data_IF_769854902706
#
_entry.id   IF_769854902706
#
_cell.length_a   1.000
_cell.length_b   1.000
_cell.length_c   1.000
_cell.angle_alpha   90.00
_cell.angle_beta   90.00
_cell.angle_gamma   90.00
#
_symmetry.space_group_name_H-M   'P 1'
#
loop_
_entity.id
_entity.type
_entity.pdbx_description
1 polymer ?
#
# COMPACT_ATOMS: atom_id res chain seq x y z
N UNK A 1 33.62 -8.10 13.43
CA UNK A 1 32.70 -8.38 11.97
C UNK A 1 31.62 -7.76 12.23
N UNK A 2 30.58 -7.92 13.31
CA UNK A 2 29.50 -7.18 13.73
C UNK A 2 29.40 -6.07 12.98
N UNK A 3 30.63 -4.98 13.76
CA UNK A 3 30.82 -3.80 13.94
C UNK A 3 30.56 -3.12 12.09
N UNK A 4 31.39 -3.90 11.43
CA UNK A 4 31.52 -3.72 9.31
C UNK A 4 30.25 -4.01 9.26
N UNK A 5 29.61 -5.08 9.67
CA UNK A 5 27.96 -5.45 9.25
C UNK A 5 27.20 -4.23 9.80
N UNK A 6 27.13 -3.69 10.91
CA UNK A 6 26.35 -2.16 11.46
C UNK A 6 26.41 -1.12 10.53
N UNK A 7 27.94 -0.83 10.03
CA UNK A 7 27.81 0.57 9.24
C UNK A 7 27.55 0.01 7.93
N UNK A 8 27.78 -0.97 7.16
CA UNK A 8 27.15 -1.61 5.89
C UNK A 8 25.23 -1.51 6.11
N UNK A 9 24.69 -1.70 6.97
CA UNK A 9 23.65 -1.93 7.55
C UNK A 9 23.41 -0.38 7.19
N UNK A 10 23.47 0.44 8.01
CA UNK A 10 23.20 1.78 8.18
C UNK A 10 23.30 2.72 6.91
N UNK A 11 24.84 2.76 6.37
CA UNK A 11 24.60 3.11 4.92
C UNK A 11 23.50 2.57 3.66
N UNK A 12 23.10 1.26 4.10
CA UNK A 12 22.03 0.34 2.91
C UNK A 12 21.03 1.66 3.82
N UNK A 13 20.74 1.69 4.69
CA UNK A 13 19.20 1.58 5.44
C UNK A 13 19.35 3.26 5.15
N UNK A 14 20.47 4.13 5.50
CA UNK A 14 19.93 5.75 4.69
C UNK A 14 19.70 5.96 3.49
N UNK A 15 20.17 5.28 2.39
CA UNK A 15 19.88 4.89 0.98
C UNK A 15 18.30 4.30 0.55
N UNK A 16 17.75 3.71 1.50
CA UNK A 16 16.70 3.08 1.42
C UNK A 16 15.43 3.88 2.07
N UNK A 17 15.77 4.70 3.43
CA UNK A 17 14.80 5.68 3.77
C UNK A 17 14.43 6.38 2.62
N UNK A 18 15.83 7.20 2.03
CA UNK A 18 15.57 8.75 1.11
C UNK A 18 14.65 7.88 -0.38
N UNK A 19 14.75 6.65 -0.40
CA UNK A 19 13.98 6.57 -1.86
C UNK A 19 12.68 6.07 -0.88
N UNK A 20 12.54 5.80 -0.06
CA UNK A 20 11.21 5.56 0.99
C UNK A 20 10.60 7.07 0.67
N UNK A 21 10.51 8.11 1.34
CA UNK A 21 10.68 9.32 1.24
C UNK A 21 10.22 9.84 0.21
N UNK A 22 10.78 9.44 -0.74
CA UNK A 22 10.50 9.71 -2.49
C UNK A 22 9.21 9.22 -2.84
N UNK A 23 8.99 7.90 -2.16
CA UNK A 23 7.79 7.25 -2.70
C UNK A 23 6.92 7.62 -1.50
N UNK A 24 6.67 7.87 -1.06
CA UNK A 24 5.82 8.44 0.20
C UNK A 24 5.40 9.91 -0.22
N UNK A 25 6.18 10.71 -0.84
CA UNK A 25 6.11 11.96 -1.76
C UNK A 25 4.83 12.12 -2.53
N UNK A 26 5.53 10.76 -3.71
CA UNK A 26 5.12 10.68 -5.36
C UNK A 26 3.46 10.28 -5.02
N UNK A 27 3.26 9.02 -3.86
CA UNK A 27 1.95 8.74 -3.18
C UNK A 27 1.33 9.52 -2.55
N UNK A 28 1.49 10.71 -1.66
CA UNK A 28 0.70 11.71 -1.89
C UNK A 28 0.32 13.03 -2.48
N UNK A 29 1.23 13.09 -3.52
CA UNK A 29 0.96 14.03 -4.57
C UNK A 29 -0.01 13.41 -5.67
N UNK A 30 -0.12 12.11 -6.42
CA UNK A 30 -0.89 11.27 -6.58
C UNK A 30 -2.37 11.20 -6.00
N UNK A 31 -2.35 11.58 -4.49
CA UNK A 31 -3.34 11.28 -3.94
C UNK A 31 -4.09 12.55 -3.96
N UNK A 32 -3.35 13.86 -3.60
CA UNK A 32 -3.95 15.16 -3.67
C UNK A 32 -4.61 15.72 -4.79
N UNK A 33 -3.55 15.03 -6.25
CA UNK A 33 -4.14 15.50 -7.67
C UNK A 33 -5.64 14.50 -8.11
N UNK A 34 -5.66 13.72 -7.75
CA UNK A 34 -6.78 12.85 -7.79
C UNK A 34 -7.86 13.17 -6.44
N UNK A 35 -8.03 13.86 -5.98
CA UNK A 35 -9.28 14.29 -4.11
C UNK A 35 -10.31 14.19 -4.82
N UNK A 36 -10.23 14.41 -6.29
CA UNK A 36 -11.89 14.79 -6.88
C UNK A 36 -12.51 14.20 -7.78
N UNK A 37 -11.93 13.06 -8.52
CA UNK A 37 -11.62 12.10 -9.25
C UNK A 37 -12.70 10.85 -8.91
N UNK A 38 -13.55 10.93 -9.16
CA UNK A 38 -15.14 10.03 -8.68
C UNK A 38 -14.75 8.29 -9.28
N UNK A 39 -14.82 7.38 -8.55
CA UNK A 39 -14.69 6.36 -9.32
C UNK A 39 -15.35 5.33 -8.26
N UNK A 40 -16.15 4.01 -8.96
CA UNK A 40 -16.59 3.13 -7.84
C UNK A 40 -15.48 2.49 -6.82
N UNK A 41 -15.89 2.52 -5.56
CA UNK A 41 -15.41 1.81 -4.52
C UNK A 41 -15.50 0.23 -4.58
N UNK A 42 -14.72 -0.66 -4.90
CA UNK A 42 -14.91 -2.34 -5.08
C UNK A 42 -14.45 -2.79 -3.71
N UNK A 43 -15.26 -3.85 -3.45
CA UNK A 43 -15.22 -4.57 -2.27
C UNK A 43 -15.13 -6.28 -2.65
N UNK A 44 -14.59 -7.27 -2.60
CA UNK A 44 -14.69 -8.66 -3.29
C UNK A 44 -14.72 -8.43 -4.77
N UNK A 45 -14.16 -7.25 -5.10
CA UNK A 45 -13.96 -6.91 -6.50
C UNK A 45 -15.37 -6.62 -7.33
N UNK A 46 -16.44 -6.59 -6.57
CA UNK A 46 -17.41 -6.06 -6.70
C UNK A 46 -17.97 -4.85 -6.62
N UNK A 47 -18.91 -3.91 -7.34
CA UNK A 47 -19.19 -2.41 -7.32
C UNK A 47 -19.69 -2.36 -5.66
N UNK A 48 -19.21 -1.27 -4.78
CA UNK A 48 -19.90 -1.21 -3.80
C UNK A 48 -20.38 0.65 -3.96
N UNK A 49 -19.84 1.58 -3.07
CA UNK A 49 -20.69 2.74 -3.30
C UNK A 49 -19.58 3.66 -3.78
N UNK A 50 -19.50 4.98 -4.30
CA UNK A 50 -18.54 5.83 -4.89
C UNK A 50 -17.79 6.50 -3.82
N UNK A 51 -16.66 6.68 -4.87
CA UNK A 51 -15.31 6.80 -3.78
C UNK A 51 -14.26 7.98 -4.67
N UNK A 52 -13.40 8.08 -4.20
CA UNK A 52 -12.68 8.85 -5.28
C UNK A 52 -11.07 8.61 -5.06
N UNK A 53 -10.54 8.21 -6.11
CA UNK A 53 -9.17 7.76 -6.25
C UNK A 53 -8.43 8.39 -5.38
N UNK A 54 -7.94 9.59 -5.56
CA UNK A 54 -7.43 10.28 -4.51
C UNK A 54 -7.32 8.86 -2.92
N UNK A 55 -8.45 9.25 -2.66
CA UNK A 55 -8.52 8.45 -1.22
C UNK A 55 -7.88 7.27 -1.01
N UNK A 56 -8.01 5.90 -1.95
CA UNK A 56 -7.32 5.06 -2.38
C UNK A 56 -5.79 5.28 -2.38
N UNK A 57 -5.21 6.11 -2.66
CA UNK A 57 -3.76 6.27 -2.73
C UNK A 57 -3.36 6.68 -1.19
N UNK A 58 -4.10 7.47 -1.01
CA UNK A 58 -4.16 8.13 0.37
C UNK A 58 -3.51 6.60 1.49
N UNK A 59 -4.15 5.83 1.53
CA UNK A 59 -4.34 4.82 2.10
C UNK A 59 -3.13 3.93 1.79
N UNK A 60 -2.33 3.99 0.83
CA UNK A 60 -1.23 3.60 0.22
C UNK A 60 -0.14 4.82 0.82
N UNK A 61 -0.27 5.52 0.61
CA UNK A 61 0.78 6.83 1.22
C UNK A 61 1.04 7.24 2.83
N UNK A 62 -0.10 6.95 3.41
CA UNK A 62 0.55 6.27 5.12
C UNK A 62 1.15 5.15 4.93
N UNK A 63 0.30 4.20 4.73
CA UNK A 63 0.77 2.95 4.71
C UNK A 63 2.36 2.74 4.34
N UNK A 64 3.03 3.67 3.19
CA UNK A 64 4.19 3.63 3.09
C UNK A 64 5.21 4.32 4.31
N UNK A 65 4.57 5.55 4.41
CA UNK A 65 4.98 6.19 5.46
C UNK A 65 4.60 5.42 6.76
N UNK A 66 4.56 4.64 7.17
CA UNK A 66 4.14 3.92 8.38
C UNK A 66 5.56 3.11 8.33
N UNK A 67 5.94 2.35 6.84
CA UNK A 67 6.81 0.75 7.03
C UNK A 67 8.52 1.68 7.06
N UNK A 68 8.28 3.08 6.51
CA UNK A 68 9.39 3.87 6.25
C UNK A 68 9.99 3.86 7.45
N UNK A 69 9.07 4.36 8.66
CA UNK A 69 9.20 4.70 10.08
C UNK A 69 9.62 3.68 11.16
N UNK A 70 9.23 2.38 10.38
CA UNK A 70 9.46 0.95 10.85
C UNK A 70 11.29 0.68 10.57
N UNK A 71 11.47 1.27 9.00
CA UNK A 71 12.80 1.46 8.35
C UNK A 71 13.84 1.89 9.37
N UNK A 72 13.26 3.37 10.11
CA UNK A 72 13.69 3.97 10.60
C UNK A 72 14.40 3.88 11.88
N UNK A 73 13.00 3.26 12.63
CA UNK A 73 13.39 2.16 13.84
C UNK A 73 14.11 1.47 14.14
N UNK A 74 14.16 0.52 12.86
CA UNK A 74 15.32 -0.60 12.63
C UNK A 74 16.57 -0.31 12.67
N UNK A 75 16.65 0.68 11.54
CA UNK A 75 18.03 1.57 11.54
C UNK A 75 18.67 1.32 12.75
N UNK A 76 18.10 2.50 14.22
CA UNK A 76 19.29 2.20 15.31
C UNK A 76 19.72 1.15 15.83
N UNK A 77 18.79 -0.24 15.56
CA UNK A 77 18.45 -1.17 16.13
C UNK A 77 19.84 -1.96 15.48
N UNK A 78 20.10 -1.73 14.05
CA UNK A 78 20.92 -2.41 13.76
C UNK A 78 22.67 -1.29 13.68
N UNK A 79 22.60 -0.74 14.31
CA UNK A 79 23.68 0.89 13.70
C UNK A 79 24.53 0.68 15.38
N UNK A 80 24.93 -0.63 15.97
CA UNK A 80 25.50 -1.17 16.78
C UNK A 80 27.06 -1.36 16.65
N UNK A 81 28.44 -1.30 17.66
CA UNK A 81 29.56 -1.71 17.45
C UNK A 81 29.46 -2.97 18.59
N UNK A 82 30.69 -3.66 18.50
CA UNK A 82 30.64 -4.78 19.15
C UNK A 82 32.80 -5.18 18.67
N UNK A 83 33.03 -4.57 19.95
CA UNK A 83 34.65 -4.83 20.22
C UNK A 83 34.50 -5.81 21.61
N UNK A 84 33.73 -6.24 22.32
CA UNK A 84 33.98 -6.96 23.72
C UNK A 84 35.03 -8.36 23.57
N UNK A 85 36.23 -8.63 22.83
CA UNK A 85 36.46 -10.21 22.59
C UNK A 85 35.41 -11.10 21.91
N UNK A 86 36.22 -12.34 22.45
CA UNK A 86 35.98 -13.74 22.02
C UNK A 86 34.57 -13.96 22.66
N UNK A 87 34.25 -14.01 23.50
CA UNK A 87 32.89 -14.16 23.68
C UNK A 87 31.84 -12.91 24.62
N UNK A 88 32.80 -11.78 24.66
CA UNK A 88 32.11 -10.23 24.95
C UNK A 88 32.10 -10.28 26.58
N UNK A 89 33.26 -10.58 26.88
CA UNK A 89 33.77 -10.35 28.28
C UNK A 89 34.48 -9.64 28.57
N UNK A 90 35.19 -8.30 27.67
CA UNK A 90 36.25 -7.90 27.55
C UNK A 90 37.59 -8.02 28.11
N UNK A 91 37.99 -9.53 28.20
CA UNK A 91 39.13 -9.98 29.05
C UNK A 91 40.60 -9.72 28.84
N UNK A 92 40.21 -9.07 27.09
CA UNK A 92 41.68 -8.14 26.96
C UNK A 92 41.43 -7.12 26.12
N UNK A 93 40.67 -6.25 26.42
CA UNK A 93 40.63 -4.91 25.91
C UNK A 93 39.58 -4.28 27.08
N UNK A 94 39.76 -3.06 27.02
CA UNK A 94 39.14 -1.95 28.08
C UNK A 94 37.91 -1.67 27.25
N UNK A 95 36.72 -1.63 28.08
CA UNK A 95 35.16 -1.21 27.52
C UNK A 95 35.44 0.36 26.81
N UNK A 96 36.43 1.14 27.34
CA UNK A 96 36.44 2.23 27.03
C UNK A 96 37.08 2.59 25.87
N UNK A 97 37.66 1.45 25.07
CA UNK A 97 37.76 1.50 23.34
C UNK A 97 37.22 1.41 22.52
N UNK A 98 35.76 0.12 23.31
CA UNK A 98 34.86 0.35 22.20
C UNK A 98 33.75 1.37 22.42
N UNK A 99 33.67 2.01 23.18
CA UNK A 99 33.39 3.46 23.80
C UNK A 99 33.81 4.65 22.64
N UNK A 100 35.07 4.56 22.30
CA UNK A 100 35.42 5.45 21.80
C UNK A 100 35.44 4.84 20.24
N UNK A 101 35.36 3.69 19.83
CA UNK A 101 35.19 3.74 18.34
C UNK A 101 33.95 3.15 17.63
N UNK A 102 33.16 3.17 18.87
CA UNK A 102 31.38 3.34 18.75
C UNK A 102 30.99 4.83 18.23
N UNK A 103 31.84 6.19 18.84
CA UNK A 103 31.57 6.99 18.89
C UNK A 103 31.85 7.31 17.81
N UNK A 104 33.58 7.45 17.60
CA UNK A 104 34.43 7.71 15.84
C UNK A 104 33.39 7.32 14.68
N UNK A 105 32.85 6.18 15.19
CA UNK A 105 31.68 5.74 13.79
C UNK A 105 30.40 5.72 13.59
N UNK A 106 30.07 6.73 14.75
CA UNK A 106 28.65 6.86 14.56
C UNK A 106 27.40 5.92 14.76
N UNK A 107 28.11 5.01 15.97
CA UNK A 107 27.36 3.30 16.19
C UNK A 107 27.33 3.55 17.29
N UNK A 108 26.53 2.94 17.80
CA UNK A 108 26.14 2.60 19.59
C UNK A 108 26.97 1.41 20.37
N UNK A 109 27.77 1.04 21.47
CA UNK A 109 28.40 -0.21 21.71
C UNK A 109 26.92 -1.13 22.40
N UNK A 110 26.78 -2.26 21.58
CA UNK A 110 26.15 -3.07 21.64
C UNK A 110 25.85 -3.73 23.56
N UNK A 111 25.29 -3.23 24.39
CA UNK A 111 24.31 -3.22 25.25
C UNK A 111 25.00 -4.40 26.17
N UNK A 112 25.19 -5.54 25.11
CA UNK A 112 25.83 -7.14 26.15
C UNK A 112 25.79 -7.65 24.38
N UNK A 113 26.90 -8.65 24.33
CA UNK A 113 27.08 -9.32 23.33
C UNK A 113 27.56 -10.45 23.64
N UNK A 114 28.13 -11.53 22.93
CA UNK A 114 28.57 -12.59 23.12
C UNK A 114 29.85 -12.49 21.83
N UNK A 115 30.21 -13.71 21.29
CA UNK A 115 31.18 -13.73 20.74
C UNK A 115 30.64 -12.65 19.45
N UNK A 116 28.94 -12.67 19.13
CA UNK A 116 28.23 -11.92 18.49
C UNK A 116 27.18 -11.02 18.45
N UNK A 117 27.11 -9.87 18.06
CA UNK A 117 25.60 -9.40 19.07
C UNK A 117 24.27 -9.83 18.33
N UNK A 118 23.54 -10.53 19.14
CA UNK A 118 22.04 -10.93 18.99
C UNK A 118 22.00 -11.11 17.73
N UNK A 119 21.03 -11.56 17.08
CA UNK A 119 20.59 -11.22 15.60
C UNK A 119 18.92 -10.63 15.17
N UNK A 120 18.15 -10.69 16.54
CA UNK A 120 17.32 -9.90 16.42
C UNK A 120 16.75 -8.43 15.45
N UNK A 121 17.71 -7.37 15.72
CA UNK A 121 17.79 -6.48 15.33
C UNK A 121 18.18 -6.28 13.88
N UNK A 122 19.01 -7.29 13.44
CA UNK A 122 19.10 -7.64 11.57
C UNK A 122 17.40 -8.11 11.25
N UNK A 123 16.95 -9.35 12.69
CA UNK A 123 15.76 -9.47 11.88
C UNK A 123 14.19 -8.49 11.77
N UNK A 124 14.84 -7.85 12.50
CA UNK A 124 13.65 -6.68 12.90
C UNK A 124 13.43 -5.46 11.63
N UNK A 125 15.12 -5.28 10.84
CA UNK A 125 15.55 -4.48 10.00
C UNK A 125 15.35 -5.44 8.46
N UNK A 126 15.25 -6.56 8.35
CA UNK A 126 14.61 -7.52 7.17
C UNK A 126 12.97 -7.33 6.95
N UNK A 127 12.51 -7.35 8.13
CA UNK A 127 10.96 -7.51 8.63
C UNK A 127 10.34 -6.11 7.95
N UNK A 128 11.45 -4.88 8.86
CA UNK A 128 11.06 -3.50 7.94
C UNK A 128 11.11 -3.29 6.07
N UNK A 129 12.15 -3.92 6.08
CA UNK A 129 11.84 -4.28 4.33
C UNK A 129 10.87 -5.15 3.77
N UNK A 130 11.00 -6.36 4.61
CA UNK A 130 9.59 -6.89 3.98
C UNK A 130 8.30 -6.05 3.55
N UNK A 131 8.14 -4.99 5.27
CA UNK A 131 7.03 -4.33 5.17
C UNK A 131 7.34 -3.41 3.57
N UNK A 132 7.77 -2.51 3.68
CA UNK A 132 7.97 -1.56 2.39
C UNK A 132 8.07 -2.66 0.85
N UNK A 133 8.27 -3.34 0.91
CA UNK A 133 8.26 -4.50 -0.48
C UNK A 133 6.75 -4.77 -0.55
N UNK A 134 5.77 -5.02 0.51
CA UNK A 134 4.52 -5.28 0.77
C UNK A 134 3.57 -4.44 0.18
N UNK A 135 3.77 -3.08 0.67
CA UNK A 135 3.48 -1.58 0.27
C UNK A 135 3.50 -1.52 -1.21
N UNK A 136 4.43 -1.81 -1.50
CA UNK A 136 4.86 -1.54 -3.03
C UNK A 136 4.11 -2.72 -4.07
N UNK A 137 4.11 -3.95 -3.61
CA UNK A 137 3.34 -5.00 -3.91
C UNK A 137 1.64 -4.62 -4.25
N UNK A 138 1.08 -3.27 -3.16
CA UNK A 138 -0.31 -3.35 -3.02
C UNK A 138 -0.67 -2.73 -3.74
N UNK A 139 0.01 -1.28 -4.35
CA UNK A 139 0.44 -0.43 -5.10
C UNK A 139 0.16 -1.06 -6.41
N UNK A 140 1.03 -1.70 -6.70
CA UNK A 140 1.14 -2.28 -7.91
C UNK A 140 -0.12 -3.59 -8.57
N UNK A 141 -0.49 -4.05 -7.66
CA UNK A 141 -1.80 -4.70 -7.64
C UNK A 141 -3.25 -3.68 -7.62
N UNK A 142 -3.05 -2.53 -7.22
CA UNK A 142 -4.21 -1.53 -7.43
C UNK A 142 -3.98 -1.18 -9.12
N UNK A 143 -2.84 -1.05 -9.98
CA UNK A 143 -2.52 -0.54 -10.79
C UNK A 143 -2.77 -2.09 -11.90
N UNK A 144 -2.21 -2.87 -11.45
CA UNK A 144 -2.97 -3.97 -12.51
C UNK A 144 -4.37 -4.28 -12.63
N UNK A 145 -5.02 -4.54 -11.22
CA UNK A 145 -6.37 -4.75 -11.22
C UNK A 145 -7.34 -3.11 -12.37
N UNK A 146 -6.89 -2.09 -12.05
CA UNK A 146 -6.87 -0.89 -12.69
C UNK A 146 -7.22 -0.96 -14.12
N UNK A 147 -5.97 -2.01 -14.62
CA UNK A 147 -5.68 -1.75 -16.09
C UNK A 147 -6.19 -2.76 -17.14
N UNK A 148 -6.62 -3.62 -16.66
CA UNK A 148 -7.42 -4.78 -16.89
C UNK A 148 -8.83 -3.88 -18.44
N UNK A 149 -8.64 -4.93 -19.08
CA UNK A 149 -9.38 -4.63 -20.48
C UNK A 149 -10.55 -4.06 -19.95
N UNK A 150 -11.39 -4.97 -19.34
CA UNK A 150 -13.23 -4.39 -18.63
C UNK A 150 -12.79 -3.35 -17.97
N UNK A 151 -12.07 -3.20 -17.34
CA UNK A 151 -11.65 -1.98 -15.94
C UNK A 151 -11.22 -0.74 -16.85
N UNK A 152 -9.64 -0.31 -17.28
CA UNK A 152 -9.60 0.53 -17.82
C UNK A 152 -8.95 1.99 -17.10
N UNK A 153 -9.17 1.99 -16.13
CA UNK A 153 -9.45 3.36 -15.17
C UNK A 153 -7.93 3.84 -14.88
N UNK A 154 -6.75 3.09 -15.29
CA UNK A 154 -5.48 3.55 -15.22
C UNK A 154 -4.48 2.52 -16.04
N UNK A 155 -3.40 2.75 -16.10
CA UNK A 155 -2.28 2.56 -17.06
C UNK A 155 -0.80 3.02 -16.47
N UNK A 156 -0.28 2.15 -16.70
CA UNK A 156 1.79 2.26 -16.84
C UNK A 156 1.89 3.09 -17.58
N UNK A 157 2.81 4.15 -16.94
CA UNK A 157 3.28 5.22 -18.26
C UNK A 157 4.01 3.81 -19.28
N UNK A 158 3.46 5.10 -20.39
CA UNK A 158 4.58 4.26 -21.74
C UNK A 158 5.37 5.32 -22.21
N UNK A 159 6.12 4.72 -22.75
CA UNK A 159 7.57 5.61 -23.82
C UNK A 159 7.19 5.67 -24.55
N UNK A 160 7.59 6.69 -25.46
CA UNK A 160 7.69 6.70 -27.01
C UNK A 160 8.27 5.72 -27.41
N UNK A 161 8.28 4.10 -28.45
CA UNK A 161 8.78 3.15 -28.80
C UNK A 161 8.56 1.90 -28.07
N UNK A 162 8.12 2.53 -26.47
CA UNK A 162 7.77 0.81 -26.09
C UNK A 162 6.73 0.23 -26.74
N UNK A 163 7.24 -1.35 -27.39
CA UNK A 163 6.42 -2.29 -27.41
C UNK A 163 5.37 -3.03 -26.01
N UNK A 164 4.47 -2.93 -25.80
CA UNK A 164 3.41 -3.34 -24.86
C UNK A 164 3.41 -5.21 -25.17
N UNK A 165 3.79 -5.45 -26.24
CA UNK A 165 3.41 -6.62 -26.78
C UNK A 165 3.96 -6.71 -27.89
N UNK A 166 4.45 -8.46 -28.26
CA UNK A 166 5.75 -8.71 -29.57
C UNK A 166 4.57 -9.06 -30.50
N UNK A 167 3.19 -9.28 -30.31
CA UNK A 167 2.28 -10.14 -31.16
C UNK A 167 1.40 -8.60 -31.13
N UNK A 168 0.86 -8.07 -30.33
CA UNK A 168 -0.88 -7.15 -30.98
C UNK A 168 0.03 -5.88 -30.34
N UNK A 169 0.23 -4.98 -31.29
CA UNK A 169 0.48 -3.49 -31.08
C UNK A 169 0.03 -2.93 -30.25
N UNK A 170 -1.42 -3.22 -29.45
CA UNK A 170 -2.36 -1.92 -29.14
C UNK A 170 -2.24 -2.65 -27.66
N UNK A 171 -1.53 -4.17 -27.40
CA UNK A 171 -1.88 -4.48 -25.96
C UNK A 171 -0.13 -3.97 -24.82
N UNK A 172 -1.03 -3.11 -23.84
CA UNK A 172 -0.05 -2.65 -23.33
C UNK A 172 0.18 -3.17 -21.88
N UNK A 173 0.77 -4.32 -21.76
CA UNK A 173 1.33 -5.00 -20.02
C UNK A 173 1.55 -4.51 -19.22
N UNK A 174 1.24 -4.63 -18.05
CA UNK A 174 1.17 -4.05 -16.70
C UNK A 174 2.86 -4.47 -16.25
N UNK A 175 3.63 -4.08 -17.47
CA UNK A 175 5.32 -4.79 -16.50
C UNK A 175 5.80 -4.25 -15.72
N UNK A 176 5.77 -3.32 -15.37
CA UNK A 176 6.35 -2.46 -13.85
C UNK A 176 5.89 -3.35 -12.97
N UNK A 177 4.35 -2.94 -12.65
CA UNK A 177 3.71 -3.87 -11.88
C UNK A 177 3.50 -5.12 -11.69
N UNK A 178 4.35 -5.95 -12.72
CA UNK A 178 4.22 -7.42 -12.58
C UNK A 178 5.45 -7.74 -12.11
N UNK A 179 6.74 -6.77 -12.52
CA UNK A 179 7.70 -6.82 -11.78
C UNK A 179 8.18 -6.64 -10.01
N UNK A 180 7.00 -5.70 -10.15
CA UNK A 180 6.98 -5.12 -8.57
C UNK A 180 6.34 -6.34 -7.67
N UNK A 181 5.19 -6.44 -8.07
CA UNK A 181 4.95 -8.27 -7.27
C UNK A 181 5.70 -9.44 -7.37
N UNK A 182 6.32 -9.60 -8.25
CA UNK A 182 7.77 -10.94 -8.64
C UNK A 182 8.28 -10.45 -7.15
N UNK A 183 8.98 -9.67 -7.27
CA UNK A 183 10.45 -9.18 -6.63
C UNK A 183 10.06 -8.40 -4.78
N UNK A 184 8.46 -8.32 -4.49
CA UNK A 184 8.56 -8.22 -3.65
C UNK A 184 8.07 -9.40 -2.60
N UNK A 185 7.83 -10.43 -3.51
CA UNK A 185 7.96 -11.76 -2.67
C UNK A 185 9.54 -12.24 -2.62
N UNK A 186 10.33 -11.81 -3.12
CA UNK A 186 11.92 -12.04 -2.84
C UNK A 186 11.94 -11.30 -1.87
N UNK A 187 11.98 -10.02 -1.54
CA UNK A 187 12.33 -9.47 0.02
C UNK A 187 11.56 -10.09 1.02
N UNK A 188 10.54 -10.57 0.92
CA UNK A 188 10.03 -11.15 2.17
C UNK A 188 10.33 -12.46 2.11
N UNK A 189 10.95 -13.17 1.11
CA UNK A 189 11.85 -14.64 1.26
C UNK A 189 13.12 -14.41 2.30
N UNK A 190 13.55 -13.19 2.39
CA UNK A 190 14.45 -13.32 3.08
C UNK A 190 14.16 -13.15 4.53
N UNK A 191 13.36 -12.87 4.82
CA UNK A 191 13.07 -12.74 6.46
C UNK A 191 13.06 -13.96 7.15
N UNK A 192 12.80 -14.87 6.76
CA UNK A 192 12.83 -15.92 7.80
C UNK A 192 13.97 -16.99 7.88
N UNK A 193 14.46 -16.88 7.25
CA UNK A 193 16.20 -17.62 7.44
C UNK A 193 16.27 -16.84 7.47
N UNK A 194 16.61 -15.57 7.78
CA UNK A 194 17.79 -14.57 8.98
C UNK A 194 17.22 -14.28 10.60
N UNK A 195 15.72 -14.78 10.32
CA UNK A 195 14.70 -14.35 11.75
C UNK A 195 15.36 -16.22 12.55
N UNK A 196 15.60 -17.14 11.71
CA UNK A 196 15.91 -18.27 12.22
C UNK A 196 17.22 -18.38 12.38
N UNK A 197 18.32 -16.95 12.27
CA UNK A 197 19.82 -17.07 12.43
C UNK A 197 19.49 -16.32 14.01
N UNK A 198 18.64 -16.31 14.62
CA UNK A 198 18.43 -15.33 15.84
C UNK A 198 19.05 -16.40 16.90
N UNK A 199 18.63 -17.39 16.67
CA UNK A 199 19.04 -18.72 18.04
C UNK A 199 20.10 -19.39 17.43
N UNK A 200 21.50 -19.37 17.79
CA UNK A 200 23.06 -19.61 17.85
C UNK A 200 22.89 -20.56 19.28
N UNK A 201 24.22 -21.27 19.15
CA UNK A 201 24.56 -22.72 19.91
C UNK A 201 25.21 -21.57 21.12
N UNK A 202 25.41 -21.42 22.03
CA UNK A 202 26.39 -20.79 23.51
C UNK A 202 26.45 -19.63 22.76
N UNK A 203 27.46 -19.26 22.70
CA UNK A 203 28.17 -17.92 22.17
C UNK A 203 28.46 -17.45 20.79
N UNK A 204 28.35 -18.34 20.12
CA UNK A 204 28.08 -18.48 18.78
C UNK A 204 28.20 -19.71 18.09
N UNK A 205 27.32 -20.12 16.78
CA UNK A 205 27.68 -20.85 16.27
C UNK A 205 27.77 -20.00 14.54
N UNK A 206 28.31 -20.79 13.55
CA UNK A 206 28.49 -20.15 12.21
C UNK A 206 27.09 -19.97 11.24
N UNK A 207 26.36 -20.79 11.45
CA UNK A 207 24.94 -21.34 10.89
C UNK A 207 24.29 -19.69 9.79
N UNK A 208 24.51 -18.69 10.67
CA UNK A 208 23.74 -17.60 11.00
C UNK A 208 24.45 -16.66 9.58
N UNK A 209 25.83 -17.11 9.36
CA UNK A 209 27.01 -16.51 8.32
C UNK A 209 26.81 -16.19 6.95
N UNK A 210 26.40 -18.05 6.24
CA UNK A 210 25.82 -18.11 4.97
C UNK A 210 25.15 -17.44 4.72
N UNK A 211 23.84 -17.89 5.70
CA UNK A 211 22.41 -17.21 5.10
C UNK A 211 22.71 -15.49 5.22
N UNK A 212 23.22 -15.16 6.25
CA UNK A 212 23.20 -13.02 6.22
C UNK A 212 23.89 -12.78 4.41
N UNK A 213 25.12 -13.91 4.41
CA UNK A 213 25.55 -12.98 3.41
C UNK A 213 24.53 -13.05 1.92
N UNK A 214 23.65 -13.71 1.32
CA UNK A 214 23.11 -13.70 0.80
C UNK A 214 21.55 -12.96 0.79
N UNK A 215 21.27 -13.16 2.19
CA UNK A 215 19.83 -12.15 2.51
C UNK A 215 20.07 -11.30 2.40
N UNK A 216 21.15 -10.53 3.56
CA UNK A 216 21.03 -8.89 3.52
C UNK A 216 21.14 -8.20 2.41
N UNK A 217 22.30 -8.86 1.49
CA UNK A 217 22.49 -7.54 0.10
C UNK A 217 21.23 -8.17 -0.74
N UNK A 218 21.11 -9.38 -1.04
CA UNK A 218 19.39 -9.33 -2.04
C UNK A 218 18.39 -8.77 -1.48
N UNK A 219 18.18 -8.78 -0.05
CA UNK A 219 16.53 -7.85 0.52
C UNK A 219 17.14 -6.41 0.30
N UNK A 220 18.31 -6.16 0.39
CA UNK A 220 18.66 -4.38 0.49
C UNK A 220 18.47 -4.47 -1.39
N UNK A 221 19.11 -5.14 -2.13
CA UNK A 221 18.86 -4.37 -3.71
C UNK A 221 17.80 -4.65 -4.34
N UNK A 222 16.94 -5.94 -3.58
CA UNK A 222 15.73 -5.83 -4.61
C UNK A 222 14.62 -4.75 -3.94
N UNK A 223 14.94 -4.36 -2.41
CA UNK A 223 14.27 -3.30 -1.68
C UNK A 223 14.63 -2.10 -2.70
N UNK A 224 15.86 -1.55 -2.63
CA UNK A 224 15.93 -0.79 -3.45
C UNK A 224 15.65 -0.44 -5.04
N UNK A 225 15.57 -1.70 -5.77
CA UNK A 225 14.71 -1.48 -6.91
C UNK A 225 13.61 -1.73 -6.84
N UNK A 226 12.58 -2.08 -5.89
CA UNK A 226 11.29 -1.98 -5.99
C UNK A 226 10.77 -0.63 -4.94
N UNK A 227 11.79 0.16 -4.93
CA UNK A 227 11.22 1.77 -4.14
C UNK A 227 11.36 2.24 -5.55
N UNK A 228 12.28 2.23 -6.42
CA UNK A 228 12.74 3.22 -6.93
C UNK A 228 11.42 2.75 -8.79
N UNK A 229 11.54 1.55 -8.90
CA UNK A 229 10.02 1.27 -9.51
C UNK A 229 9.05 1.46 -9.73
N UNK A 230 8.53 1.72 -7.73
CA UNK A 230 7.20 2.14 -7.58
C UNK A 230 6.80 3.49 -7.77
N UNK A 231 7.74 3.86 -7.15
CA UNK A 231 7.89 5.68 -7.32
C UNK A 231 7.68 6.10 -8.55
N UNK A 232 8.26 5.71 -9.78
CA UNK A 232 8.30 5.68 -11.29
C UNK A 232 7.28 5.56 -12.21
N UNK A 233 6.22 4.02 -11.56
CA UNK A 233 5.11 3.99 -11.00
C UNK A 233 3.91 5.03 -11.11
N UNK A 234 4.47 5.24 -9.69
CA UNK A 234 3.13 5.97 -9.06
C UNK A 234 3.47 7.78 -10.06
N UNK A 235 4.10 7.83 -9.56
CA UNK A 235 4.88 9.40 -10.64
C UNK A 235 4.25 9.55 -11.99
N UNK A 236 4.45 8.25 -13.04
CA UNK A 236 4.06 8.40 -14.46
C UNK A 236 2.32 7.84 -14.50
N UNK A 237 2.07 7.60 -13.30
CA UNK A 237 0.84 6.69 -13.96
C UNK A 237 -0.34 7.60 -14.50
N UNK A 238 -1.08 6.90 -15.61
CA UNK A 238 -2.06 7.70 -15.70
C UNK A 238 -3.48 6.85 -15.24
N UNK A 239 -4.02 8.18 -14.98
CA UNK A 239 -5.65 8.29 -14.31
C UNK A 239 -6.15 8.53 -15.33
N UNK A 240 -7.80 7.57 -15.69
CA UNK A 240 -8.81 7.90 -16.77
C UNK A 240 -10.08 8.17 -15.95
N UNK A 241 -9.91 9.28 -15.62
CA UNK A 241 -11.18 9.93 -14.77
C UNK A 241 -12.49 9.59 -15.46
N UNK A 242 -12.69 10.08 -16.67
CA UNK A 242 -13.58 10.13 -17.62
C UNK A 242 -13.93 8.18 -17.79
N UNK A 243 -13.22 7.57 -17.58
CA UNK A 243 -13.42 6.10 -17.47
C UNK A 243 -13.78 5.20 -16.10
N UNK A 244 -13.46 5.91 -14.91
CA UNK A 244 -13.71 5.71 -13.62
C UNK A 244 -15.34 6.17 -13.42
N UNK A 245 -15.43 7.20 -13.81
CA UNK A 245 -16.87 7.86 -13.96
C UNK A 245 -18.00 6.89 -14.77
N UNK A 246 -17.19 6.56 -16.13
CA UNK A 246 -18.62 5.91 -16.83
C UNK A 246 -18.97 3.75 -15.97
N UNK A 247 -17.90 3.42 -15.69
CA UNK A 247 -17.34 2.55 -14.72
C UNK A 247 -18.58 2.85 -13.59
N UNK A 248 -18.72 3.61 -12.95
CA UNK A 248 -19.62 4.32 -11.45
C UNK A 248 -21.13 3.75 -12.12
N UNK A 249 -21.37 4.55 -13.52
CA UNK A 249 -22.52 5.01 -13.87
C UNK A 249 -22.95 3.68 -14.60
N UNK A 250 -22.17 2.45 -15.17
CA UNK A 250 -22.39 1.11 -15.30
C UNK A 250 -23.25 0.51 -14.55
N UNK A 251 -23.43 0.57 -13.69
CA UNK A 251 -24.29 -0.16 -13.04
C UNK A 251 -25.81 0.40 -12.71
N UNK A 252 -26.25 1.24 -13.37
CA UNK A 252 -27.22 1.72 -13.35
C UNK A 252 -27.81 2.21 -12.23
N UNK A 253 -26.94 2.93 -11.40
CA UNK A 253 -27.44 3.83 -10.22
C UNK A 253 -27.63 2.34 -9.28
N UNK A 254 -27.58 0.73 -9.24
CA UNK A 254 -27.27 0.40 -8.23
C UNK A 254 -26.72 0.43 -6.96
N UNK A 255 -25.22 1.22 -7.08
CA UNK A 255 -24.55 1.75 -6.06
C UNK A 255 -25.34 2.84 -4.97
N UNK A 256 -26.32 3.23 -5.11
CA UNK A 256 -26.61 4.05 -4.63
C UNK A 256 -27.96 3.30 -3.81
N UNK A 257 -28.03 2.15 -3.95
CA UNK A 257 -29.53 1.22 -3.04
C UNK A 257 -29.48 1.55 -1.61
N UNK A 258 -28.31 1.61 -0.44
CA UNK A 258 -28.07 1.69 0.38
C UNK A 258 -28.41 3.23 0.68
N UNK A 259 -28.22 4.44 0.15
CA UNK A 259 -28.70 5.77 0.58
C UNK A 259 -30.00 5.72 0.18
N UNK A 260 -30.49 5.49 -0.89
CA UNK A 260 -32.22 5.48 -1.21
C UNK A 260 -32.52 4.81 0.42
N UNK A 261 -32.55 3.72 0.48
CA UNK A 261 -33.29 2.52 1.29
C UNK A 261 -33.14 3.20 2.83
N UNK A 262 -32.07 4.41 3.18
CA UNK A 262 -32.05 5.29 4.15
C UNK A 262 -33.16 6.89 4.21
N UNK A 263 -32.72 7.28 3.06
CA UNK A 263 -33.76 8.37 2.14
C UNK A 263 -35.47 8.16 2.65
N UNK A 264 -35.43 6.55 2.23
CA UNK A 264 -37.35 6.13 2.15
C UNK A 264 -37.66 5.70 4.03
N UNK A 265 -36.69 5.24 4.64
CA UNK A 265 -36.92 5.37 6.06
C UNK A 265 -37.11 7.04 6.80
N UNK A 266 -35.76 7.40 6.48
CA UNK A 266 -36.26 9.26 6.81
C UNK A 266 -37.88 9.95 5.94
N UNK A 267 -38.24 9.38 4.84
CA UNK A 267 -39.34 9.72 4.71
C UNK A 267 -40.46 9.07 5.51
N UNK A 268 -40.56 8.24 6.41
CA UNK A 268 -41.10 7.34 6.86
C UNK A 268 -41.94 5.89 6.73
N UNK A 269 -41.07 5.60 6.12
CA UNK A 269 -41.04 4.26 5.44
C UNK A 269 -40.87 3.53 6.58
N UNK A 270 -41.16 2.08 7.12
CA UNK A 270 -40.56 1.19 8.13
C UNK A 270 -39.17 0.72 7.16
N UNK A 271 -38.30 0.02 8.07
CA UNK A 271 -36.97 -0.32 7.74
C UNK A 271 -37.20 -0.93 6.57
N UNK A 272 -38.27 -2.20 7.06
CA UNK A 272 -38.72 -3.17 6.36
C UNK A 272 -39.19 -3.28 5.29
N UNK A 273 -39.93 -1.93 4.95
CA UNK A 273 -41.30 -2.05 3.80
C UNK A 273 -39.56 -1.24 2.86
N UNK A 274 -38.91 0.00 3.38
CA UNK A 274 -38.03 0.17 2.45
C UNK A 274 -37.20 -0.33 1.85
N UNK A 275 -36.84 -1.59 2.69
CA UNK A 275 -35.88 -2.31 2.20
C UNK A 275 -36.17 -3.63 1.15
N UNK A 276 -37.72 -4.01 1.51
CA UNK A 276 -38.34 -4.52 0.18
C UNK A 276 -38.51 -3.91 -0.66
N UNK A 277 -39.21 -2.75 -0.86
CA UNK A 277 -38.99 -1.96 -2.39
C UNK A 277 -37.94 -1.76 -2.88
N UNK A 278 -36.58 -0.84 -2.08
CA UNK A 278 -35.56 -0.61 -2.74
C UNK A 278 -34.98 -2.19 -3.21
N UNK A 279 -34.99 -3.63 -2.89
CA UNK A 279 -34.33 -4.39 -3.16
C UNK A 279 -35.21 -5.06 -4.80
N UNK A 280 -36.73 -4.78 -4.66
CA UNK A 280 -36.87 -5.28 -5.87
C UNK A 280 -37.22 -4.34 -7.10
N UNK A 281 -36.85 -3.12 -6.87
CA UNK A 281 -36.26 -2.03 -7.57
C UNK A 281 -35.19 -2.41 -8.00
N UNK A 282 -33.79 -2.95 -7.12
CA UNK A 282 -32.58 -3.17 -7.45
C UNK A 282 -32.30 -4.55 -8.12
N UNK A 283 -33.22 -5.74 -7.75
CA UNK A 283 -33.73 -7.01 -9.07
C UNK A 283 -33.92 -6.93 -9.88
N UNK A 284 -34.87 -6.04 -10.37
CA UNK A 284 -35.28 -5.59 -11.54
C UNK A 284 -34.41 -5.34 -12.54
N UNK A 285 -33.49 -3.87 -11.92
CA UNK A 285 -32.49 -3.01 -12.57
C UNK A 285 -31.68 -4.27 -12.71
N UNK A 286 -31.00 -5.04 -12.07
CA UNK A 286 -29.92 -6.17 -12.22
C UNK A 286 -30.39 -7.20 -13.41
N UNK A 287 -31.44 -7.36 -13.67
CA UNK A 287 -32.06 -8.46 -14.56
C UNK A 287 -32.57 -7.90 -15.76
N UNK A 288 -32.97 -6.82 -15.65
CA UNK A 288 -33.15 -5.88 -17.09
C UNK A 288 -32.35 -4.91 -17.77
N UNK A 289 -31.61 -4.62 -16.84
CA UNK A 289 -30.80 -3.28 -17.64
C UNK A 289 -31.18 -1.98 -17.08
N UNK A 290 -32.54 -1.71 -16.77
CA UNK A 290 -33.25 -0.63 -16.84
C UNK A 290 -32.60 0.20 -15.40
N UNK A 291 -32.62 1.42 -15.43
CA UNK A 291 -32.26 2.20 -14.38
C UNK A 291 -32.52 2.23 -13.16
N UNK A 292 -32.02 2.05 -12.35
CA UNK A 292 -32.93 2.18 -10.68
C UNK A 292 -33.22 2.51 -10.52
N UNK A 293 -33.19 3.98 -10.95
CA UNK A 293 -34.54 5.39 -10.76
C UNK A 293 -35.70 4.95 -11.34
N UNK A 294 -35.87 4.44 -12.41
CA UNK A 294 -37.06 3.69 -12.93
C UNK A 294 -37.45 2.72 -12.30
N UNK A 295 -36.86 1.59 -12.01
CA UNK A 295 -37.63 0.47 -11.91
C UNK A 295 -37.85 0.89 -10.35
N UNK A 296 -37.14 2.09 -9.36
CA UNK A 296 -37.55 2.38 -7.94
C UNK A 296 -38.96 3.22 -8.34
N UNK A 297 -39.33 4.44 -9.06
CA UNK A 297 -40.75 4.72 -9.55
C UNK A 297 -41.82 3.68 -9.81
N UNK A 298 -41.27 2.87 -10.55
CA UNK A 298 -42.26 1.75 -10.48
C UNK A 298 -43.08 0.87 -9.64
N UNK A 299 -41.63 0.15 -8.79
CA UNK A 299 -42.18 -0.17 -7.34
C UNK A 299 -42.57 0.59 -6.05
N UNK A 300 -42.12 1.70 -6.04
CA UNK A 300 -43.12 2.82 -5.27
C UNK A 300 -44.32 2.84 -5.86
N UNK A 301 -44.97 3.53 -7.20
CA UNK A 301 -46.04 3.37 -7.40
C UNK A 301 -46.78 2.39 -7.14
N UNK A 302 -46.23 1.05 -7.48
CA UNK A 302 -46.91 -0.13 -7.14
C UNK A 302 -47.44 -0.24 -5.77
N UNK A 303 -46.54 0.02 -4.67
CA UNK A 303 -46.80 0.03 -3.41
C UNK A 303 -47.44 0.96 -3.13
N UNK A 304 -48.06 2.01 -4.04
CA UNK A 304 -48.84 3.25 -2.73
C UNK A 304 -47.93 4.59 -2.31
N UNK A 305 -46.76 4.27 -2.68
CA UNK A 305 -45.59 5.24 -2.38
C UNK A 305 -45.24 6.41 -2.96
N UNK A 306 -45.50 7.52 -2.53
CA UNK A 306 -44.55 8.63 -3.24
C UNK A 306 -43.10 9.05 -2.91
N UNK A 307 -42.53 9.36 -4.39
CA UNK A 307 -40.96 9.90 -3.80
C UNK A 307 -41.20 10.97 -4.41
N UNK A 308 -39.96 11.40 -3.34
CA UNK A 308 -39.72 12.96 -3.33
C UNK A 308 -38.20 12.79 -4.50
N UNK A 309 -38.83 13.23 -5.41
CA UNK A 309 -37.78 13.51 -6.69
C UNK A 309 -36.36 14.26 -6.42
N UNK A 310 -36.80 15.41 -5.92
CA UNK A 310 -35.59 16.65 -5.68
C UNK A 310 -34.48 15.75 -4.67
N UNK A 311 -34.80 15.00 -3.28
CA UNK A 311 -34.47 14.66 -2.19
C UNK A 311 -33.67 13.10 -3.08
N UNK A 312 -34.13 12.32 -4.13
CA UNK A 312 -33.61 11.54 -4.53
C UNK A 312 -32.17 12.06 -5.41
N UNK A 313 -32.33 12.56 -6.77
CA UNK A 313 -31.61 13.81 -7.40
C UNK A 313 -29.92 14.08 -6.51
N UNK A 314 -30.51 14.32 -5.12
CA UNK A 314 -29.56 14.77 -3.94
C UNK A 314 -28.60 13.61 -3.57
N UNK A 315 -29.41 12.73 -3.75
CA UNK A 315 -29.27 11.16 -2.82
C UNK A 315 -28.28 10.05 -4.18
N UNK A 316 -28.52 10.60 -4.84
CA UNK A 316 -27.84 9.34 -6.23
C UNK A 316 -26.78 10.66 -7.00
N UNK A 317 -26.36 11.22 -6.19
CA UNK A 317 -25.32 12.52 -6.69
C UNK A 317 -23.66 11.30 -6.16
N UNK A 318 -22.98 11.26 -6.80
CA UNK A 318 -21.41 10.11 -6.50
C UNK A 318 -20.74 11.76 -5.99
N UNK A 319 -20.92 12.98 -5.78
CA UNK A 319 -20.32 13.21 -4.96
C UNK A 319 -20.47 13.83 -3.59
N UNK A 320 -21.79 13.34 -3.40
CA UNK A 320 -22.01 13.46 -1.99
C UNK A 320 -22.02 12.40 -1.04
N UNK A 321 -20.96 10.78 -1.62
CA UNK A 321 -20.39 10.37 -0.82
C UNK A 321 -19.14 11.15 -0.21
N UNK A 322 -18.76 11.99 -0.87
CA UNK A 322 -17.07 12.60 -0.80
C UNK A 322 -17.36 13.40 -0.13
N UNK A 323 -18.12 14.07 -0.21
CA UNK A 323 -17.86 15.19 0.63
C UNK A 323 -17.60 15.95 1.92
N UNK A 324 -17.33 14.28 2.73
CA UNK A 324 -17.12 14.52 3.83
C UNK A 324 -15.21 13.77 4.11
N UNK A 325 -14.80 13.87 2.97
CA UNK A 325 -13.36 13.47 2.69
C UNK A 325 -12.00 14.60 3.27
N UNK A 326 -12.54 15.29 3.25
CA UNK A 326 -11.80 16.96 3.32
C UNK A 326 -11.07 16.49 4.76
N UNK A 327 -10.79 16.27 5.64
CA UNK A 327 -9.80 15.64 6.71
C UNK A 327 -8.88 14.69 6.54
N UNK A 328 -9.17 13.89 5.61
CA UNK A 328 -8.69 12.80 5.10
C UNK A 328 -7.10 13.59 4.33
N UNK A 329 -7.80 14.35 3.60
CA UNK A 329 -6.77 15.23 2.28
C UNK A 329 -6.33 15.91 3.15
N UNK A 330 -6.90 16.63 4.34
CA UNK A 330 -5.79 17.51 4.93
C UNK A 330 -4.39 16.67 6.14
N UNK A 331 -4.96 15.68 6.29
CA UNK A 331 -3.96 15.09 6.65
C UNK A 331 -2.85 14.22 5.89
N UNK A 332 -3.44 14.09 4.80
CA UNK A 332 -2.34 13.70 3.43
C UNK A 332 -1.47 14.86 3.08
N UNK A 333 -1.72 15.89 2.87
CA UNK A 333 -1.44 17.22 2.77
C UNK A 333 0.14 17.53 3.68
N UNK A 334 -0.47 17.03 5.42
CA UNK A 334 0.58 17.42 6.56
C UNK A 334 1.68 15.91 6.50
N UNK A 335 1.45 14.94 5.19
CA UNK A 335 2.44 13.86 5.39
C UNK A 335 3.61 13.98 4.58
N UNK A 336 4.55 13.75 5.69
CA UNK A 336 6.47 14.33 5.29
C UNK A 336 6.81 12.72 5.61
#
# INVERSE_FOLDING_TARGET
LDTALGLQLVDATDLLLAKADELVTALRELGLAHRSTVRVGRTHGVHGEPDVFGHRVADFAFAAARCRDRLRAARAEVAVCKISGAVGTYSNIDPDVEQYVAAALGLTPAPVATQVVIRDGIASWVAALAGLATVCEAVALEVRHGQRTEVRELSEPFGKGQKGSSAMPHKKNPIMSERIAGMARIVRAQYVPVLEGVPLWHERDISHSSTERIALPDASIATDYLLNLTTRLVSGLVVDGARMRANLEASGGLIYTSAVLLELVEAGLSREDAYALTQRAAMETWETGVPFRETLRKAAADAGQVLDEPRLDEVCRPERYVERLGPVFDRLADLH
#
